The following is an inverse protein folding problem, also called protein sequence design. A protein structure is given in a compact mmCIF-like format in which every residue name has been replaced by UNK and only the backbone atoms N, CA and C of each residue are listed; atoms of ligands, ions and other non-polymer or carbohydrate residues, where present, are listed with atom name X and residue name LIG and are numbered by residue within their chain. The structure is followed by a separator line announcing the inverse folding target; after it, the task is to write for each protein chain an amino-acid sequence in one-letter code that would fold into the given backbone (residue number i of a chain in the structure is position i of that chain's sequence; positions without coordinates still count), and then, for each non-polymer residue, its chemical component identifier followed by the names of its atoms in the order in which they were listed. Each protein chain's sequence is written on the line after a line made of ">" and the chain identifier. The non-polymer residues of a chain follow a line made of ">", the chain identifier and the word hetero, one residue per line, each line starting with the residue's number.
data_IF_825129640748
#
_entry.id   IF_825129640748
#
_cell.length_a   1.000
_cell.length_b   1.000
_cell.length_c   1.000
_cell.angle_alpha   90.00
_cell.angle_beta   90.00
_cell.angle_gamma   90.00
#
_symmetry.space_group_name_H-M   'P 1'
#
loop_
_entity.id
_entity.type
_entity.pdbx_description
1 polymer ?
#
# COMPACT_ATOMS: atom_id res chain seq x y z
N UNK A 1 13.06 -15.07 7.61
CA UNK A 1 13.36 -14.28 6.70
C UNK A 1 14.10 -12.75 6.93
N UNK A 2 14.80 -12.21 6.08
CA UNK A 2 15.82 -11.05 6.06
C UNK A 2 14.95 -10.00 5.70
N UNK A 3 14.77 -8.98 6.06
CA UNK A 3 14.53 -8.12 5.40
C UNK A 3 15.46 -7.29 4.64
N UNK A 4 15.59 -7.28 3.20
CA UNK A 4 16.75 -6.40 2.54
C UNK A 4 17.03 -4.99 2.96
N UNK A 5 17.99 -4.89 2.62
CA UNK A 5 17.99 -3.06 3.17
C UNK A 5 17.86 -2.48 2.44
N UNK A 6 17.41 -2.77 1.10
CA UNK A 6 17.10 -1.91 -0.04
C UNK A 6 15.45 -1.88 -0.69
N UNK A 7 15.40 -2.95 0.13
CA UNK A 7 13.30 -2.92 0.10
C UNK A 7 13.45 -1.89 1.11
N UNK A 8 13.63 -1.70 2.25
CA UNK A 8 13.35 -0.29 2.89
C UNK A 8 13.36 0.56 2.92
N UNK A 9 14.68 1.05 1.93
CA UNK A 9 15.16 2.19 1.28
C UNK A 9 13.88 2.44 0.04
N UNK A 10 13.46 1.55 -0.93
CA UNK A 10 12.59 1.75 -1.48
C UNK A 10 11.50 2.40 -0.72
N UNK A 11 10.63 1.40 0.12
CA UNK A 11 9.62 1.53 0.43
C UNK A 11 9.53 3.12 1.73
N UNK A 12 10.81 3.20 1.98
CA UNK A 12 10.59 4.39 2.50
C UNK A 12 10.58 5.83 1.79
N UNK A 13 11.43 6.00 0.77
CA UNK A 13 11.47 6.54 -0.26
C UNK A 13 9.96 6.69 -1.12
N UNK A 14 9.13 5.93 -1.57
CA UNK A 14 8.09 5.77 -1.90
C UNK A 14 6.85 6.15 -0.47
N UNK A 15 7.15 6.13 0.44
CA UNK A 15 6.33 7.16 1.60
C UNK A 15 6.57 8.46 1.82
N UNK A 16 7.97 8.95 1.93
CA UNK A 16 8.14 10.14 1.79
C UNK A 16 7.86 10.72 0.41
N UNK A 17 7.52 10.38 -0.64
CA UNK A 17 7.51 10.79 -2.18
C UNK A 17 5.88 11.48 -1.91
N UNK A 18 5.13 10.75 -1.04
CA UNK A 18 3.45 10.97 -0.55
C UNK A 18 3.26 11.38 0.77
N UNK A 19 4.20 11.72 1.77
CA UNK A 19 4.03 12.00 3.00
C UNK A 19 4.86 13.71 3.49
N UNK A 20 5.83 13.10 2.89
CA UNK A 20 7.09 14.20 3.04
C UNK A 20 7.93 13.15 4.10
N UNK A 21 9.49 13.85 3.86
CA UNK A 21 10.53 12.96 4.78
C UNK A 21 10.28 13.62 6.01
N UNK A 22 10.16 14.82 6.41
CA UNK A 22 9.99 15.01 7.77
C UNK A 22 9.10 14.41 8.56
N UNK A 23 7.31 14.82 8.03
CA UNK A 23 6.60 13.77 8.53
C UNK A 23 6.93 12.46 9.00
N UNK A 24 7.71 11.25 7.45
CA UNK A 24 7.84 10.17 7.68
C UNK A 24 8.54 9.87 9.27
N UNK A 25 9.98 10.54 9.20
CA UNK A 25 11.13 10.55 9.87
C UNK A 25 10.52 10.65 11.67
N UNK A 26 9.30 12.19 11.71
CA UNK A 26 9.14 11.99 13.18
C UNK A 26 7.85 10.33 13.43
N UNK A 27 7.02 10.11 12.27
CA UNK A 27 6.51 9.15 12.36
C UNK A 27 7.32 7.84 13.10
N UNK A 28 8.50 7.15 12.16
CA UNK A 28 9.01 6.34 12.70
C UNK A 28 10.00 6.40 14.37
N UNK A 29 9.79 8.11 14.09
CA UNK A 29 10.87 8.32 15.53
C UNK A 29 9.38 8.04 16.74
N UNK A 30 8.47 8.21 16.67
CA UNK A 30 7.37 8.20 17.95
C UNK A 30 7.21 7.07 17.94
N UNK A 31 7.41 6.31 16.98
CA UNK A 31 6.51 4.80 16.67
C UNK A 31 7.61 4.01 17.38
N UNK A 32 9.36 4.07 16.96
CA UNK A 32 10.99 3.98 17.78
C UNK A 32 10.74 3.66 19.44
N UNK A 33 10.08 4.61 19.75
CA UNK A 33 10.20 5.46 21.01
C UNK A 33 9.19 4.40 21.88
N UNK A 34 7.94 4.31 21.31
CA UNK A 34 6.67 4.08 22.01
C UNK A 34 6.29 2.21 22.11
N UNK A 35 7.39 2.24 20.86
CA UNK A 35 7.73 0.19 21.50
C UNK A 35 9.15 0.25 22.32
N UNK A 36 9.69 1.14 22.97
CA UNK A 36 10.50 0.70 23.97
C UNK A 36 11.96 1.19 23.18
N UNK A 37 12.07 2.12 21.97
CA UNK A 37 13.03 2.04 21.33
C UNK A 37 13.92 3.27 22.39
N UNK A 38 15.44 3.77 22.47
CA UNK A 38 16.15 4.22 23.23
C UNK A 38 17.55 4.62 22.31
N UNK A 39 18.26 3.74 22.37
CA UNK A 39 19.48 3.74 21.55
C UNK A 39 19.92 4.73 20.77
N UNK A 40 18.92 4.81 19.98
CA UNK A 40 19.55 5.95 18.68
C UNK A 40 19.18 7.43 19.41
N UNK A 41 19.92 8.24 18.38
CA UNK A 41 19.42 9.74 18.51
C UNK A 41 18.12 10.31 17.92
N UNK A 42 17.35 9.40 18.35
CA UNK A 42 16.29 9.89 17.80
C UNK A 42 15.67 10.93 18.95
N UNK A 43 14.61 11.93 18.73
CA UNK A 43 13.91 12.74 19.60
C UNK A 43 12.47 13.30 19.23
N UNK A 44 11.03 13.25 19.43
CA UNK A 44 10.30 13.67 18.91
C UNK A 44 10.28 15.73 19.10
N UNK A 45 9.88 15.45 17.76
CA UNK A 45 9.44 17.16 17.76
C UNK A 45 11.24 17.38 16.67
N UNK A 46 11.76 16.94 16.62
CA UNK A 46 13.34 17.34 16.34
C UNK A 46 13.33 17.31 14.93
N UNK A 47 12.53 17.10 13.87
CA UNK A 47 11.70 16.91 12.72
C UNK A 47 13.10 17.07 12.06
N UNK A 48 13.92 17.93 11.93
CA UNK A 48 15.09 17.96 11.15
C UNK A 48 16.08 17.27 11.23
N UNK A 49 16.45 17.46 12.49
CA UNK A 49 17.39 16.08 12.89
C UNK A 49 16.95 14.92 12.78
N UNK A 50 15.88 14.31 13.00
CA UNK A 50 15.26 13.01 12.82
C UNK A 50 15.66 12.34 11.03
N UNK A 51 14.92 13.67 10.76
CA UNK A 51 14.76 13.46 9.08
C UNK A 51 16.49 13.36 8.44
N UNK A 52 17.45 14.45 8.89
CA UNK A 52 18.60 14.00 8.65
C UNK A 52 19.57 12.46 8.79
N UNK A 53 18.97 11.99 10.51
CA UNK A 53 19.51 10.91 10.91
C UNK A 53 19.01 9.50 9.73
N UNK A 54 17.79 9.70 10.08
CA UNK A 54 17.23 8.49 9.41
C UNK A 54 17.57 8.29 7.62
N UNK A 55 17.12 9.46 6.85
CA UNK A 55 17.39 9.57 5.21
C UNK A 55 19.17 9.84 4.67
N UNK A 56 19.48 10.95 5.41
CA UNK A 56 20.44 11.36 4.64
C UNK A 56 22.02 10.58 5.33
N UNK A 57 21.79 9.96 6.30
CA UNK A 57 22.83 9.43 7.06
C UNK A 57 22.99 7.72 7.11
N UNK A 58 21.62 7.32 8.01
CA UNK A 58 20.90 6.06 7.61
C UNK A 58 21.08 5.32 6.97
N UNK A 59 20.41 5.84 6.19
CA UNK A 59 19.51 4.58 4.62
C UNK A 59 20.18 4.44 3.61
N UNK A 60 21.41 4.94 3.45
CA UNK A 60 22.28 4.53 2.16
C UNK A 60 23.47 3.23 2.64
N UNK A 61 22.84 3.07 3.69
CA UNK A 61 23.44 1.43 4.65
C UNK A 61 24.81 0.92 3.74
N UNK A 62 25.53 2.48 3.58
CA UNK A 62 26.92 2.07 2.80
C UNK A 62 28.04 1.38 4.21
N UNK A 63 27.70 1.64 5.29
CA UNK A 63 28.46 0.56 6.62
C UNK A 63 27.42 0.24 7.59
N UNK A 64 28.22 -1.08 7.71
CA UNK A 64 27.73 -1.89 8.79
C UNK A 64 26.63 -1.20 10.22
N UNK A 65 27.45 -0.04 10.40
CA UNK A 65 26.77 0.25 12.10
C UNK A 65 25.35 1.19 11.09
N UNK A 66 25.63 1.85 9.41
CA UNK A 66 24.09 2.62 9.43
C UNK A 66 23.03 1.13 9.07
N UNK A 67 23.42 0.05 8.49
CA UNK A 67 22.73 -0.98 8.46
C UNK A 67 22.02 -1.55 9.68
N UNK A 68 22.49 -1.60 10.83
CA UNK A 68 22.20 -1.65 12.22
C UNK A 68 21.60 -1.22 13.08
N UNK A 69 21.70 0.70 12.60
CA UNK A 69 20.49 1.64 13.25
C UNK A 69 19.55 1.48 12.36
N UNK A 70 19.13 1.22 10.90
CA UNK A 70 18.30 0.68 10.11
C UNK A 70 17.35 -0.70 10.57
N UNK A 71 17.99 -1.71 10.60
CA UNK A 71 17.50 -2.66 11.12
C UNK A 71 16.88 -2.46 12.91
N UNK A 72 17.45 -2.02 13.55
CA UNK A 72 16.77 -1.33 14.74
C UNK A 72 15.24 -0.13 14.49
N UNK A 73 15.05 0.03 13.31
CA UNK A 73 13.98 1.17 12.97
C UNK A 73 12.90 0.31 12.26
N UNK A 74 13.21 -0.68 11.84
CA UNK A 74 12.58 -1.99 11.09
C UNK A 74 10.89 -2.03 11.66
N UNK A 75 11.00 -2.28 13.12
CA UNK A 75 9.61 -2.73 13.68
C UNK A 75 9.07 -1.65 13.80
N UNK A 76 9.24 -0.24 13.58
CA UNK A 76 8.85 1.36 14.27
C UNK A 76 8.67 0.87 11.91
N UNK A 77 9.03 1.39 11.21
CA UNK A 77 8.96 0.95 9.82
C UNK A 77 7.66 0.66 9.13
N UNK A 78 7.64 -0.71 9.97
CA UNK A 78 6.37 -1.67 9.35
C UNK A 78 5.13 -1.42 10.03
N UNK A 79 5.24 -0.26 11.39
CA UNK A 79 3.94 -0.14 12.11
C UNK A 79 3.54 1.20 11.19
N UNK A 80 4.54 2.02 10.88
CA UNK A 80 3.57 3.08 10.26
C UNK A 80 3.20 2.59 8.36
N UNK A 81 3.60 1.48 8.36
CA UNK A 81 3.96 1.46 6.87
C UNK A 81 2.32 1.11 5.98
N UNK A 82 1.92 2.44 5.17
CA UNK A 82 0.01 1.86 4.73
C UNK A 82 0.82 0.97 4.24
N UNK A 83 -0.83 0.17 3.67
CA UNK A 83 -0.86 -1.55 2.91
C UNK A 83 -0.65 -1.41 1.78
N UNK A 84 -0.42 0.16 1.04
CA UNK A 84 -0.29 0.12 -0.44
C UNK A 84 0.67 -0.25 -0.67
N UNK A 85 2.31 0.03 0.59
CA UNK A 85 3.14 -0.17 0.19
C UNK A 85 3.97 -1.21 0.88
N UNK A 86 3.25 -1.46 2.20
CA UNK A 86 3.57 -3.54 3.00
C UNK A 86 4.18 -4.19 1.89
N UNK A 87 3.21 -4.63 0.43
CA UNK A 87 3.57 -5.63 -0.43
C UNK A 87 5.12 -5.64 -0.97
N UNK A 88 5.58 -4.42 -0.90
CA UNK A 88 7.34 -3.76 -1.36
C UNK A 88 8.04 -4.96 -0.64
N UNK A 89 7.54 -5.38 0.46
CA UNK A 89 9.12 -5.77 1.70
C UNK A 89 8.70 -7.11 1.20
N UNK A 90 9.68 -8.21 0.91
CA UNK A 90 9.80 -9.46 1.02
C UNK A 90 9.39 -10.04 1.67
N UNK A 91 9.11 -9.82 2.93
CA UNK A 91 8.43 -10.62 4.31
C UNK A 91 7.44 -10.33 4.34
N UNK A 92 6.49 -9.95 3.03
CA UNK A 92 4.92 -10.04 2.78
C UNK A 92 4.46 -10.64 1.84
N UNK A 93 5.77 -10.92 1.26
CA UNK A 93 5.93 -11.98 -0.10
C UNK A 93 5.59 -13.62 0.44
N UNK A 94 4.70 -13.88 1.25
CA UNK A 94 4.20 -15.19 1.55
C UNK A 94 3.36 -15.61 0.89
N UNK A 95 3.27 -17.59 1.06
CA UNK A 95 2.15 -17.93 0.33
C UNK A 95 1.08 -17.49 0.28
N UNK A 96 0.52 -17.36 1.92
CA UNK A 96 -1.02 -16.74 2.23
C UNK A 96 -1.10 -15.63 1.34
N UNK A 97 -0.55 -14.76 1.83
CA UNK A 97 -0.87 -13.18 1.22
C UNK A 97 -0.91 -13.47 -0.45
N UNK A 98 0.17 -14.56 -1.16
CA UNK A 98 -0.59 -14.84 -2.28
C UNK A 98 -1.76 -15.87 -2.88
N UNK A 99 -2.43 -15.83 -1.76
CA UNK A 99 -3.76 -17.09 -1.79
C UNK A 99 -4.59 -16.03 -1.63
N UNK A 100 -4.54 -14.70 -0.37
CA UNK A 100 -5.15 -14.04 -0.30
C UNK A 100 -5.47 -12.96 -1.86
N UNK A 101 -4.25 -12.47 -2.51
CA UNK A 101 -4.71 -12.10 -3.72
C UNK A 101 -5.46 -12.67 -4.96
N UNK A 102 -4.80 -13.63 -4.61
CA UNK A 102 -5.50 -14.68 -5.68
C UNK A 102 -7.26 -14.76 -5.62
N UNK A 103 -7.60 -14.81 -4.56
CA UNK A 103 -8.98 -15.04 -4.17
C UNK A 103 -9.52 -13.67 -4.46
N UNK A 104 -8.49 -12.79 -4.09
CA UNK A 104 -9.56 -11.21 -4.28
C UNK A 104 -9.79 -10.87 -6.06
N UNK A 105 -8.63 -11.45 -6.63
CA UNK A 105 -8.80 -11.65 -8.06
C UNK A 105 -9.77 -12.38 -8.87
N UNK A 106 -10.11 -13.12 -7.76
CA UNK A 106 -10.83 -14.49 -8.08
C UNK A 106 -12.65 -13.72 -8.01
N UNK A 107 -12.58 -13.24 -6.83
CA UNK A 107 -13.66 -12.44 -6.26
C UNK A 107 -14.38 -11.71 -7.29
N UNK A 108 -13.42 -10.70 -7.40
CA UNK A 108 -13.04 -9.65 -8.64
C UNK A 108 -13.68 -9.93 -9.56
N UNK A 109 -13.68 -11.08 -10.59
CA UNK A 109 -14.06 -11.46 -11.87
C UNK A 109 -15.34 -12.30 -11.62
N UNK A 110 -15.44 -12.52 -10.61
CA UNK A 110 -17.32 -13.12 -9.91
C UNK A 110 -17.95 -11.95 -10.21
N UNK A 111 -17.75 -11.42 -9.27
CA UNK A 111 -18.10 -9.78 -9.79
C UNK A 111 -18.91 -9.43 -10.81
N UNK A 112 -17.84 -8.95 -11.58
CA UNK A 112 -17.80 -8.59 -13.08
C UNK A 112 -18.51 -9.05 -13.91
N UNK A 113 -18.56 -10.52 -14.07
CA UNK A 113 -19.51 -11.69 -14.47
C UNK A 113 -21.04 -11.66 -13.53
N UNK A 114 -21.13 -11.25 -12.81
CA UNK A 114 -22.69 -10.97 -12.24
C UNK A 114 -22.79 -9.90 -12.59
N UNK A 115 -22.12 -8.62 -12.56
CA UNK A 115 -22.82 -7.28 -13.27
C UNK A 115 -23.16 -7.45 -15.02
N UNK A 116 -22.35 -8.26 -15.68
CA UNK A 116 -22.42 -8.44 -16.95
C UNK A 116 -23.53 -9.44 -17.23
N UNK A 117 -23.94 -10.67 -16.45
CA UNK A 117 -25.36 -11.04 -16.37
C UNK A 117 -26.41 -10.32 -16.71
N UNK A 118 -26.40 -9.53 -14.84
CA UNK A 118 -27.40 -8.42 -14.53
C UNK A 118 -27.74 -7.11 -15.92
N UNK A 119 -26.57 -7.33 -16.54
CA UNK A 119 -26.85 -6.45 -17.91
C UNK A 119 -27.22 -6.81 -19.03
N UNK A 120 -27.19 -7.95 -18.98
CA UNK A 120 -27.83 -8.69 -20.80
C UNK A 120 -29.25 -9.11 -20.06
N UNK A 121 -29.59 -9.33 -19.36
CA UNK A 121 -30.85 -9.86 -18.80
C UNK A 121 -31.78 -7.95 -18.59
N UNK A 122 -30.86 -7.08 -18.09
CA UNK A 122 -31.55 -5.52 -18.00
C UNK A 122 -31.84 -5.57 -19.67
N UNK A 123 -31.17 -5.59 -20.72
CA UNK A 123 -30.70 -5.54 -22.20
C UNK A 123 -32.00 -5.99 -22.95
N UNK A 124 -32.03 -7.49 -22.61
CA UNK A 124 -33.05 -8.31 -22.77
C UNK A 124 -34.59 -7.97 -22.52
N UNK A 125 -34.99 -7.31 -21.36
CA UNK A 125 -35.99 -6.71 -21.13
C UNK A 125 -36.64 -5.77 -21.35
N UNK A 126 -35.79 -4.84 -22.19
CA UNK A 126 -35.89 -3.45 -22.32
C UNK A 126 -35.78 -3.05 -23.66
N UNK A 127 -34.90 -3.88 -24.44
CA UNK A 127 -34.52 -3.69 -25.95
C UNK A 127 -34.77 -4.74 -26.77
N UNK A 128 -35.85 -5.69 -26.63
CA UNK A 128 -35.92 -7.10 -27.47
C UNK A 128 -36.99 -7.06 -27.71
N UNK A 129 -37.69 -5.91 -27.17
CA UNK A 129 -39.28 -5.38 -27.72
C UNK A 129 -39.16 -5.04 -29.05
N UNK A 130 -38.41 -4.34 -29.87
CA UNK A 130 -38.29 -3.53 -30.40
C UNK A 130 -37.72 -4.15 -31.76
N UNK A 131 -38.67 -5.32 -32.29
CA UNK A 131 -38.90 -5.78 -33.55
C UNK A 131 -40.32 -6.69 -34.33
N UNK A 132 -41.40 -5.74 -34.34
CA UNK A 132 -42.53 -6.10 -34.98
C UNK A 132 -42.71 -4.65 -35.41
N UNK A 133 -42.65 -4.66 -36.68
CA UNK A 133 -43.21 -3.01 -37.13
C UNK A 133 -44.77 -3.55 -37.54
N UNK A 134 -46.10 -3.14 -36.97
CA UNK A 134 -47.18 -2.93 -37.14
C UNK A 134 -47.96 -2.07 -35.90
N UNK A 135 -48.26 -1.14 -35.94
CA UNK A 135 -49.55 -0.44 -35.64
C UNK A 135 -49.52 1.34 -35.50
N UNK A 136 -50.22 1.62 -37.17
CA UNK A 136 -50.64 3.09 -37.29
C UNK A 136 -51.33 3.77 -35.77
N UNK A 137 -50.42 4.53 -35.32
CA UNK A 137 -51.69 5.12 -34.63
C UNK A 137 -51.47 6.57 -35.25
N UNK A 138 -53.03 6.86 -35.88
CA UNK A 138 -53.42 7.74 -36.46
C UNK A 138 -53.50 9.01 -35.49
N UNK A 139 -52.82 10.27 -35.22
CA UNK A 139 -53.87 11.29 -34.63
C UNK A 139 -54.84 12.17 -35.70
N UNK A 140 -56.15 12.15 -34.96
CA UNK A 140 -57.20 12.85 -35.51
C UNK A 140 -57.21 14.17 -35.36
#
# INVERSE_FOLDING_TARGET
>A
MKIKHEHIESVLFALAAEKGQAWVANAITEEYLRQGGGELPLVPGKDWNNQQNIYHRWLKGETKTQREKIQKLIPAILAILPRELRHRLCIFDTLERRALLAAQEALSTAIDAHDDAVQAVYRKAHFSGGGSSDDSVIVH
#
